data_IF_707550877300
#
_entry.id   IF_707550877300
#
_cell.length_a   1.000
_cell.length_b   1.000
_cell.length_c   1.000
_cell.angle_alpha   90.00
_cell.angle_beta   90.00
_cell.angle_gamma   90.00
#
_symmetry.space_group_name_H-M   'P 1'
#
loop_
_entity.id
_entity.type
_entity.pdbx_description
1 polymer ?
#
# COMPACT_ATOMS: atom_id res chain seq x y z
N UNK A 1 -21.96 -18.38 -1.48
CA UNK A 1 -21.80 -17.85 0.35
C UNK A 1 -20.15 -17.02 0.85
N UNK A 2 -20.02 -16.12 1.57
CA UNK A 2 -19.18 -15.24 2.19
C UNK A 2 -17.82 -15.88 2.44
N UNK A 3 -17.14 -16.25 1.91
CA UNK A 3 -15.93 -16.51 2.77
C UNK A 3 -15.42 -17.05 4.52
N UNK A 4 -15.55 -15.78 4.98
CA UNK A 4 -16.24 -15.57 6.36
C UNK A 4 -17.00 -16.88 6.92
N UNK A 5 -17.91 -17.10 5.95
CA UNK A 5 -18.81 -18.21 6.67
C UNK A 5 -18.33 -19.54 6.69
N UNK A 6 -17.27 -19.59 5.92
CA UNK A 6 -16.32 -21.21 5.72
C UNK A 6 -15.59 -21.35 6.94
N UNK A 7 -15.24 -20.11 7.06
CA UNK A 7 -13.72 -20.40 8.04
C UNK A 7 -13.60 -21.17 9.08
N UNK A 8 -15.00 -21.19 9.85
CA UNK A 8 -15.54 -21.56 11.25
C UNK A 8 -14.73 -20.75 12.61
N UNK A 9 -14.44 -20.11 12.25
CA UNK A 9 -13.93 -18.95 13.41
C UNK A 9 -15.39 -17.94 13.60
N UNK A 10 -15.70 -18.40 14.95
CA UNK A 10 -16.87 -18.18 15.11
C UNK A 10 -17.19 -16.05 15.81
N UNK A 11 -15.86 -15.70 16.17
CA UNK A 11 -15.71 -14.38 16.60
C UNK A 11 -15.66 -13.56 14.80
N UNK A 12 -14.87 -13.94 14.06
CA UNK A 12 -15.13 -13.29 12.72
C UNK A 12 -16.68 -13.59 11.97
N UNK A 13 -17.20 -14.95 12.36
CA UNK A 13 -18.48 -14.72 11.40
C UNK A 13 -19.10 -13.62 12.57
N UNK A 14 -19.33 -13.73 13.65
CA UNK A 14 -20.55 -13.04 14.43
C UNK A 14 -19.93 -10.73 14.20
N UNK A 15 -18.42 -10.85 13.99
CA UNK A 15 -18.56 -9.34 13.84
C UNK A 15 -18.79 -8.87 12.25
N UNK A 16 -18.84 -10.10 11.31
CA UNK A 16 -19.47 -9.90 10.01
C UNK A 16 -20.66 -9.47 10.29
N UNK A 17 -21.61 -10.48 10.75
CA UNK A 17 -23.05 -10.65 11.19
C UNK A 17 -23.34 -9.33 11.49
N UNK A 18 -22.86 -8.82 12.37
CA UNK A 18 -23.09 -7.35 13.08
C UNK A 18 -22.80 -6.60 12.36
N UNK A 19 -21.64 -6.70 10.94
CA UNK A 19 -21.93 -5.64 10.32
C UNK A 19 -22.79 -5.51 9.50
N UNK A 20 -22.81 -6.16 8.85
CA UNK A 20 -23.96 -6.80 7.76
C UNK A 20 -25.38 -6.06 8.18
N UNK A 21 -25.48 -6.52 9.87
CA UNK A 21 -27.14 -5.84 10.71
C UNK A 21 -27.38 -4.40 10.37
N UNK A 22 -26.12 -3.80 11.01
CA UNK A 22 -25.78 -2.27 11.02
C UNK A 22 -25.62 -1.84 9.75
N UNK A 23 -25.47 -2.24 8.43
CA UNK A 23 -25.12 -1.48 7.21
C UNK A 23 -26.76 -1.36 6.71
N UNK A 24 -27.32 -2.90 7.25
CA UNK A 24 -29.17 -3.06 6.64
C UNK A 24 -29.56 -1.90 7.15
N UNK A 25 -29.65 -2.19 8.35
CA UNK A 25 -30.35 -0.98 8.97
C UNK A 25 -30.00 0.50 8.67
N UNK A 26 -28.73 0.88 8.75
CA UNK A 26 -28.37 2.39 7.84
C UNK A 26 -29.13 2.56 7.03
N UNK A 27 -29.26 1.69 6.02
CA UNK A 27 -29.63 1.68 4.02
C UNK A 27 -31.27 1.67 4.68
N UNK A 28 -31.90 0.68 4.81
CA UNK A 28 -33.22 0.23 5.19
C UNK A 28 -34.34 0.86 5.62
N UNK A 29 -33.65 1.64 7.31
CA UNK A 29 -34.44 1.88 8.27
C UNK A 29 -33.61 2.29 9.58
N UNK A 30 -32.76 3.47 8.44
CA UNK A 30 -32.00 4.41 9.94
C UNK A 30 -32.98 4.88 10.74
N UNK A 31 -33.91 5.40 11.06
CA UNK A 31 -35.12 5.71 11.59
C UNK A 31 -34.74 4.75 13.37
N UNK A 32 -34.61 3.30 12.92
CA UNK A 32 -34.43 2.82 13.95
C UNK A 32 -33.26 2.91 14.92
N UNK A 33 -32.05 3.46 14.71
CA UNK A 33 -30.98 3.97 15.56
C UNK A 33 -31.69 4.86 16.56
N UNK A 34 -32.77 5.93 16.27
CA UNK A 34 -33.35 6.56 17.15
C UNK A 34 -33.86 5.96 18.09
N UNK A 35 -34.69 4.92 17.76
CA UNK A 35 -35.53 4.33 18.74
C UNK A 35 -34.29 3.13 19.47
N UNK A 36 -33.73 3.03 18.89
CA UNK A 36 -32.54 1.73 19.59
C UNK A 36 -31.40 2.25 19.36
N UNK A 37 -30.68 2.97 20.51
CA UNK A 37 -29.23 3.97 19.71
C UNK A 37 -28.31 2.65 20.01
N UNK A 38 -27.47 2.74 18.93
CA UNK A 38 -26.10 1.83 19.01
C UNK A 38 -25.25 1.62 20.16
N UNK A 39 -25.07 0.58 20.82
CA UNK A 39 -24.02 0.28 21.68
C UNK A 39 -22.34 1.16 21.29
N UNK A 40 -21.42 1.89 22.15
CA UNK A 40 -20.27 2.24 21.80
C UNK A 40 -19.78 1.30 20.88
N UNK A 41 -19.75 -0.09 20.79
CA UNK A 41 -19.03 -0.83 19.85
C UNK A 41 -19.66 -0.84 18.32
N UNK A 42 -21.04 -0.52 18.31
CA UNK A 42 -21.53 -0.67 17.00
C UNK A 42 -21.50 0.96 16.59
N UNK A 43 -21.76 1.73 17.54
CA UNK A 43 -21.30 3.36 17.08
C UNK A 43 -20.11 3.32 16.70
N UNK A 44 -19.03 2.57 17.21
CA UNK A 44 -17.79 2.97 16.06
C UNK A 44 -17.70 2.35 15.01
N UNK A 45 -18.37 0.73 14.66
CA UNK A 45 -18.57 -0.04 13.87
C UNK A 45 -18.96 1.27 12.31
N UNK A 46 -20.35 1.34 13.19
CA UNK A 46 -21.17 2.38 11.59
C UNK A 46 -20.49 4.01 11.50
N UNK A 47 -19.46 4.66 12.49
CA UNK A 47 -18.52 5.42 12.03
C UNK A 47 -17.60 4.96 10.81
N UNK A 48 -17.08 3.51 10.89
CA UNK A 48 -16.19 3.04 9.97
C UNK A 48 -17.06 2.80 8.58
N UNK A 49 -18.61 2.00 8.76
CA UNK A 49 -19.06 1.93 7.41
C UNK A 49 -19.65 3.19 7.06
N UNK A 50 -20.05 4.41 7.49
CA UNK A 50 -20.37 5.32 6.59
C UNK A 50 -19.31 6.31 6.47
N UNK A 51 -17.82 5.93 6.77
CA UNK A 51 -16.47 6.45 6.27
C UNK A 51 -16.46 5.66 5.14
N UNK A 52 -16.61 4.45 5.28
CA UNK A 52 -16.47 3.68 4.26
C UNK A 52 -16.62 3.72 2.76
N UNK A 53 -18.73 4.07 3.37
CA UNK A 53 -19.37 4.52 1.83
C UNK A 53 -19.28 6.04 1.64
N UNK A 54 -18.43 6.77 2.24
CA UNK A 54 -18.58 8.17 1.65
C UNK A 54 -16.75 8.21 0.67
N UNK A 55 -16.39 6.86 1.27
CA UNK A 55 -15.15 6.83 0.77
C UNK A 55 -15.27 7.10 -1.00
N UNK A 56 -14.77 7.56 -1.98
CA UNK A 56 -14.73 7.82 -3.23
C UNK A 56 -14.46 6.08 -3.84
N UNK A 57 -15.49 5.90 -4.91
CA UNK A 57 -14.80 4.46 -5.28
C UNK A 57 -14.95 4.68 -6.94
N UNK A 58 -13.52 3.64 -7.22
CA UNK A 58 -13.10 3.86 -8.33
C UNK A 58 -14.23 3.13 -9.20
N UNK A 59 -14.67 4.20 -10.33
CA UNK A 59 -15.55 3.37 -11.53
C UNK A 59 -15.01 2.41 -12.46
N UNK A 60 -13.91 2.41 -12.69
CA UNK A 60 -13.08 2.47 -13.66
C UNK A 60 -11.50 1.68 -13.53
N UNK A 61 -11.22 0.78 -13.92
CA UNK A 61 -9.72 0.42 -13.02
C UNK A 61 -8.71 0.90 -13.51
N UNK A 62 -8.15 1.77 -12.84
CA UNK A 62 -6.95 2.64 -13.25
C UNK A 62 -5.72 2.12 -14.22
N UNK A 63 -5.33 2.76 -15.57
CA UNK A 63 -4.51 2.28 -16.41
C UNK A 63 -3.06 2.42 -15.72
N UNK A 64 -2.38 1.00 -15.51
CA UNK A 64 -0.68 1.30 -15.40
C UNK A 64 0.21 1.37 -16.60
N UNK A 65 1.34 2.71 -16.28
CA UNK A 65 2.11 2.46 -17.73
C UNK A 65 3.37 2.70 -17.22
N UNK A 66 4.11 2.62 -17.88
CA UNK A 66 5.87 3.61 -18.05
C UNK A 66 5.92 5.04 -17.56
N UNK A 67 6.16 5.45 -16.47
CA UNK A 67 6.56 7.08 -16.56
C UNK A 67 7.19 7.80 -17.69
N UNK A 68 6.52 8.68 -17.98
CA UNK A 68 7.24 9.61 -18.62
C UNK A 68 7.78 11.08 -18.07
N UNK A 69 8.07 12.16 -18.55
CA UNK A 69 8.94 13.36 -17.93
C UNK A 69 7.47 14.03 -17.58
N UNK A 70 6.74 14.46 -18.72
CA UNK A 70 5.31 14.92 -18.53
C UNK A 70 5.15 14.47 -17.02
N UNK A 71 5.12 13.34 -16.60
CA UNK A 71 4.40 13.19 -15.25
C UNK A 71 4.97 13.32 -13.93
N UNK A 72 6.62 13.93 -14.45
CA UNK A 72 7.44 14.19 -13.33
C UNK A 72 6.82 15.26 -11.85
N UNK A 73 5.80 16.29 -12.45
CA UNK A 73 5.48 17.22 -11.42
C UNK A 73 4.29 16.88 -10.82
N UNK A 74 3.43 15.06 -11.31
CA UNK A 74 2.68 15.07 -10.52
C UNK A 74 3.43 13.88 -9.43
N UNK A 75 4.07 13.34 -9.92
CA UNK A 75 4.69 12.32 -9.26
C UNK A 75 5.44 12.87 -8.00
N UNK A 76 6.03 14.18 -7.98
CA UNK A 76 6.75 14.64 -6.93
C UNK A 76 5.76 15.53 -6.12
N UNK A 77 4.23 15.69 -6.80
CA UNK A 77 3.57 16.20 -6.15
C UNK A 77 2.70 15.09 -5.01
N UNK A 78 2.56 14.13 -5.50
CA UNK A 78 2.13 12.76 -4.70
C UNK A 78 3.02 12.40 -3.51
N UNK A 79 4.37 12.50 -3.87
CA UNK A 79 5.38 12.27 -3.01
C UNK A 79 5.35 13.47 -2.00
N UNK A 80 5.85 14.39 -2.41
CA UNK A 80 4.96 15.80 -1.16
C UNK A 80 4.08 15.67 -0.60
N UNK A 81 3.07 14.71 -0.88
CA UNK A 81 1.39 14.30 -0.27
C UNK A 81 1.99 13.29 0.64
N UNK A 82 2.51 12.09 0.67
CA UNK A 82 3.30 11.38 1.13
C UNK A 82 3.77 11.46 2.11
N UNK A 83 5.30 12.44 2.09
CA UNK A 83 5.99 12.93 3.10
C UNK A 83 5.40 13.64 4.23
N UNK A 84 4.20 14.72 3.75
CA UNK A 84 3.31 14.89 4.57
C UNK A 84 2.83 14.09 5.23
N UNK A 85 2.05 12.82 5.00
CA UNK A 85 1.59 11.86 5.64
C UNK A 85 2.43 11.58 6.59
N UNK A 86 3.63 10.91 6.22
CA UNK A 86 4.43 10.19 7.31
C UNK A 86 4.91 10.92 8.24
N UNK A 87 5.31 12.40 8.22
CA UNK A 87 5.82 13.57 8.98
C UNK A 87 4.24 13.63 9.79
N UNK A 88 3.12 13.61 9.95
CA UNK A 88 2.15 13.47 10.46
C UNK A 88 1.60 12.38 11.40
N UNK A 89 2.00 11.12 11.14
CA UNK A 89 2.35 10.11 11.63
C UNK A 89 3.51 9.55 11.94
N UNK A 90 4.49 10.69 12.48
CA UNK A 90 5.69 10.62 13.30
C UNK A 90 6.22 9.21 12.61
N UNK A 91 6.50 8.87 11.11
CA UNK A 91 7.10 7.96 10.71
C UNK A 91 8.73 8.65 9.94
N UNK A 92 9.93 8.92 10.12
CA UNK A 92 10.96 9.15 9.93
C UNK A 92 11.50 8.67 8.51
N UNK A 93 10.69 8.42 7.42
CA UNK A 93 11.06 8.02 5.97
C UNK A 93 10.30 9.42 5.61
N UNK A 94 11.39 8.91 4.29
CA UNK A 94 11.27 10.53 3.58
C UNK A 94 11.42 11.96 4.00
N UNK A 95 11.96 11.86 5.20
CA UNK A 95 11.64 13.14 5.44
C UNK A 95 13.01 14.24 5.45
N UNK A 96 14.10 13.57 4.54
CA UNK A 96 15.59 14.23 4.54
C UNK A 96 14.98 14.38 2.94
N UNK A 97 16.00 14.58 1.95
CA UNK A 97 16.16 14.73 0.70
C UNK A 97 15.89 13.97 -0.60
N UNK A 98 15.75 12.69 0.22
CA UNK A 98 15.37 11.63 -0.87
C UNK A 98 13.88 11.13 -0.46
N UNK A 99 12.92 10.81 -1.74
CA UNK A 99 13.17 10.81 -2.59
C UNK A 99 13.21 12.32 -3.23
N UNK A 100 13.85 12.72 -4.47
CA UNK A 100 13.97 14.35 -4.81
C UNK A 100 13.48 13.71 -6.81
N UNK A 101 13.24 14.99 -7.24
CA UNK A 101 13.39 15.15 -8.58
C UNK A 101 14.24 14.17 -9.26
N UNK A 102 15.86 13.96 -8.91
CA UNK A 102 16.82 13.50 -9.77
C UNK A 102 16.69 11.81 -9.65
N UNK A 103 16.31 11.75 -8.53
CA UNK A 103 15.77 10.13 -8.38
C UNK A 103 14.91 9.77 -8.97
N UNK A 104 13.57 10.67 -9.60
CA UNK A 104 12.66 10.18 -10.31
C UNK A 104 12.78 10.32 -11.88
N UNK A 105 13.70 11.39 -12.13
CA UNK A 105 13.87 11.35 -13.21
C UNK A 105 15.15 10.38 -13.89
N UNK A 106 16.09 10.18 -12.93
CA UNK A 106 17.03 8.58 -12.95
C UNK A 106 16.03 7.29 -13.20
N UNK A 107 14.87 7.08 -12.38
CA UNK A 107 13.63 6.05 -12.79
C UNK A 107 12.94 6.12 -14.09
N UNK A 108 13.21 6.78 -14.65
CA UNK A 108 12.17 7.52 -15.58
C UNK A 108 13.18 7.23 -17.20
N UNK A 109 14.09 7.74 -16.99
CA UNK A 109 14.94 6.94 -18.04
C UNK A 109 15.55 5.59 -17.95
N UNK A 110 15.79 5.54 -16.87
CA UNK A 110 15.42 3.62 -16.49
C UNK A 110 14.64 2.70 -17.17
N UNK A 111 13.50 3.41 -17.29
CA UNK A 111 12.04 2.42 -17.49
C UNK A 111 11.42 2.33 -16.26
N UNK A 112 12.35 2.54 -15.22
CA UNK A 112 11.94 1.32 -13.88
C UNK A 112 10.69 2.42 -13.04
N UNK A 113 10.45 3.36 -13.63
CA UNK A 113 9.52 4.49 -12.51
C UNK A 113 8.08 3.86 -13.60
N UNK A 114 7.05 3.50 -12.74
CA UNK A 114 5.71 3.48 -12.99
C UNK A 114 4.67 4.32 -12.53
N UNK A 115 3.36 4.64 -13.00
CA UNK A 115 2.03 5.43 -12.74
C UNK A 115 0.90 4.54 -13.25
N UNK A 116 0.04 4.65 -12.05
CA UNK A 116 -1.34 4.38 -11.90
C UNK A 116 -1.85 5.88 -12.38
N UNK A 117 -2.92 5.48 -13.59
CA UNK A 117 -3.22 6.75 -14.16
C UNK A 117 -4.84 6.49 -13.81
N UNK A 118 -6.02 7.45 -13.51
CA UNK A 118 -6.87 7.26 -13.27
C UNK A 118 -7.95 8.51 -13.65
N UNK A 119 -8.50 8.62 -14.36
CA UNK A 119 -9.52 9.99 -15.27
C UNK A 119 -8.60 10.90 -15.51
N UNK A 120 -7.52 10.59 -16.78
CA UNK A 120 -6.46 11.52 -17.13
C UNK A 120 -5.51 11.98 -15.87
N UNK A 121 -5.20 11.55 -14.58
CA UNK A 121 -4.56 12.44 -14.02
C UNK A 121 -3.92 10.93 -13.38
N UNK A 122 -2.47 11.06 -13.15
CA UNK A 122 -1.80 10.83 -12.25
C UNK A 122 -2.42 10.03 -10.67
N UNK A 123 -2.61 9.53 -10.68
CA UNK A 123 -3.13 8.39 -9.20
C UNK A 123 -2.41 8.11 -8.64
N UNK A 124 -1.36 6.97 -8.55
CA UNK A 124 -0.14 6.13 -8.05
C UNK A 124 1.09 6.39 -8.80
N UNK A 125 2.21 6.13 -7.97
CA UNK A 125 3.49 5.82 -8.10
C UNK A 125 4.34 4.68 -7.61
N UNK A 126 4.80 4.12 -8.47
CA UNK A 126 5.83 3.19 -7.68
C UNK A 126 7.03 2.80 -8.91
N UNK A 127 8.17 2.42 -8.16
CA UNK A 127 9.10 2.53 -9.04
C UNK A 127 9.31 0.58 -9.32
N UNK A 128 9.76 -0.02 -10.40
CA UNK A 128 10.15 -1.90 -10.05
C UNK A 128 11.28 -2.10 -10.66
N UNK A 129 12.23 -2.24 -10.03
CA UNK A 129 13.65 -2.68 -10.27
C UNK A 129 14.30 -4.48 -10.11
N UNK A 130 14.65 -4.56 -11.07
CA UNK A 130 15.28 -6.14 -11.09
C UNK A 130 16.92 -6.35 -10.76
N UNK A 131 17.50 -5.14 -10.91
CA UNK A 131 18.13 -4.84 -10.35
C UNK A 131 18.71 -5.60 -9.07
N UNK A 132 19.68 -6.24 -8.34
CA UNK A 132 20.45 -6.60 -7.00
C UNK A 132 20.26 -5.05 -6.14
N UNK A 133 19.67 -5.30 -4.96
CA UNK A 133 19.42 -4.14 -4.23
C UNK A 133 20.78 -4.29 -2.82
N UNK A 134 21.65 -3.31 -2.87
CA UNK A 134 23.11 -4.02 -2.03
C UNK A 134 22.70 -3.86 -0.53
N UNK A 135 21.68 -2.87 -0.14
CA UNK A 135 21.27 -2.26 1.26
C UNK A 135 21.10 -4.11 1.71
N UNK A 136 20.04 -4.96 0.83
CA UNK A 136 19.15 -6.39 1.08
C UNK A 136 20.25 -6.95 1.51
N UNK A 137 21.59 -6.95 0.81
CA UNK A 137 22.60 -7.88 1.08
C UNK A 137 22.95 -8.13 2.22
N UNK A 138 22.71 -6.72 2.92
CA UNK A 138 22.82 -6.66 5.08
C UNK A 138 22.13 -7.02 5.81
N UNK A 139 20.63 -8.03 5.19
CA UNK A 139 19.77 -8.26 6.22
C UNK A 139 19.92 -9.03 7.33
N UNK A 140 19.57 -8.45 8.56
CA UNK A 140 19.92 -8.88 9.84
C UNK A 140 18.26 -9.53 10.09
N UNK A 141 18.64 -10.43 11.71
CA UNK A 141 17.25 -10.87 12.06
C UNK A 141 16.42 -11.74 10.83
N UNK A 142 16.57 -12.23 10.05
CA UNK A 142 16.26 -13.49 9.38
C UNK A 142 16.60 -13.77 8.32
N UNK A 143 15.88 -13.59 7.08
CA UNK A 143 16.30 -14.53 5.94
C UNK A 143 15.42 -13.83 4.79
N UNK A 144 15.63 -13.75 3.38
CA UNK A 144 15.28 -13.82 2.20
C UNK A 144 14.94 -15.38 2.27
N UNK A 145 13.11 -15.55 1.45
CA UNK A 145 12.31 -16.97 1.50
C UNK A 145 12.90 -17.09 -0.07
N UNK A 146 13.34 -16.22 -1.34
CA UNK A 146 14.03 -16.49 -2.16
C UNK A 146 15.34 -16.08 -2.68
N UNK A 147 15.35 -16.57 -3.81
CA UNK A 147 16.53 -16.10 -4.42
C UNK A 147 17.08 -14.82 -4.81
N UNK A 148 18.01 -13.66 -4.82
CA UNK A 148 18.56 -12.53 -5.15
C UNK A 148 18.27 -12.43 -6.77
N UNK A 149 18.50 -13.12 -7.35
CA UNK A 149 18.38 -13.23 -9.03
C UNK A 149 17.26 -13.40 -9.63
N UNK A 150 16.38 -13.72 -8.73
CA UNK A 150 14.97 -13.97 -9.34
C UNK A 150 13.98 -12.74 -8.72
N UNK A 151 14.53 -12.14 -7.87
CA UNK A 151 13.61 -10.81 -7.31
C UNK A 151 13.40 -9.68 -7.82
N UNK A 152 12.25 -9.09 -7.82
CA UNK A 152 11.55 -7.71 -8.13
C UNK A 152 12.04 -6.77 -6.77
N UNK A 153 12.64 -5.63 -6.77
CA UNK A 153 11.96 -4.62 -5.71
C UNK A 153 11.52 -3.61 -5.84
N UNK A 154 10.54 -3.39 -5.33
CA UNK A 154 9.42 -2.17 -4.93
C UNK A 154 9.81 -1.08 -4.14
N UNK A 155 10.37 -0.40 -5.15
CA UNK A 155 10.48 1.39 -4.04
C UNK A 155 9.51 2.38 -4.42
N UNK A 156 9.91 3.15 -3.81
CA UNK A 156 8.74 4.53 -3.76
C UNK A 156 7.64 4.75 -4.21
N UNK A 157 6.77 3.44 -3.82
CA UNK A 157 5.23 3.51 -4.09
C UNK A 157 4.49 4.43 -3.11
N UNK A 158 3.88 5.29 -3.99
CA UNK A 158 3.06 6.07 -3.58
C UNK A 158 1.73 6.32 -3.95
N UNK A 159 0.60 6.49 -3.50
CA UNK A 159 -0.83 7.25 -3.74
C UNK A 159 -0.99 8.34 -3.41
N UNK A 160 -1.69 9.59 -4.44
CA UNK A 160 -2.57 10.76 -4.31
C UNK A 160 -3.19 10.34 -3.26
N UNK A 161 -3.40 11.68 -2.12
CA UNK A 161 -4.31 11.84 -1.57
C UNK A 161 -6.02 12.06 -1.59
N UNK A 162 -6.09 12.09 -2.84
CA UNK A 162 -7.17 12.04 -3.59
C UNK A 162 -7.86 10.87 -3.74
N UNK A 163 -6.98 9.60 -3.87
CA UNK A 163 -7.56 8.90 -4.06
C UNK A 163 -7.34 7.57 -2.66
N UNK A 164 -6.62 7.99 -1.44
CA UNK A 164 -6.77 6.97 -0.56
C UNK A 164 -8.08 6.63 -0.04
N UNK A 165 -7.60 5.12 0.28
CA UNK A 165 -8.75 4.72 0.83
C UNK A 165 -10.09 4.29 -0.60
N UNK A 166 -9.52 4.40 -1.53
CA UNK A 166 -10.67 3.97 -2.70
C UNK A 166 -10.59 2.22 -2.91
N UNK A 167 -8.74 1.72 -2.77
CA UNK A 167 -8.26 0.62 -2.74
C UNK A 167 -7.37 0.71 -4.10
N UNK A 168 -7.22 1.68 -4.50
CA UNK A 168 -5.80 2.25 -5.16
C UNK A 168 -4.61 1.51 -5.18
N UNK A 169 -3.95 1.51 -3.56
CA UNK A 169 -3.08 0.72 -2.96
C UNK A 169 -3.01 -0.68 -3.32
N UNK A 170 -4.30 -1.40 -3.21
CA UNK A 170 -4.61 -2.39 -3.45
C UNK A 170 -3.98 -2.98 -5.52
N UNK A 171 -4.65 -2.31 -6.37
CA UNK A 171 -4.60 -2.30 -7.26
C UNK A 171 -3.25 -2.07 -7.64
N UNK A 172 -2.62 -0.98 -7.15
CA UNK A 172 -1.05 -0.56 -7.11
C UNK A 172 0.23 -1.92 -7.07
N UNK A 173 -0.26 -3.12 -6.17
CA UNK A 173 0.16 -4.23 -5.24
C UNK A 173 -0.09 -5.05 -6.71
N UNK A 174 -1.09 -4.79 -6.99
CA UNK A 174 -1.42 -6.10 -8.27
C UNK A 174 -0.87 -6.25 -9.01
N UNK A 175 -0.55 -4.80 -9.68
CA UNK A 175 0.04 -4.14 -10.98
C UNK A 175 1.67 -4.31 -10.17
N UNK A 176 1.92 -4.32 -9.64
CA UNK A 176 3.57 -4.59 -8.98
C UNK A 176 3.36 -5.79 -9.37
N UNK A 177 2.41 -6.73 -9.39
CA UNK A 177 3.20 -8.10 -8.84
C UNK A 177 3.14 -9.04 -10.15
N UNK A 178 2.01 -8.09 -10.50
CA UNK A 178 2.08 -8.82 -12.74
C UNK A 178 3.18 -8.26 -13.32
N UNK A 179 3.66 -7.28 -13.28
CA UNK A 179 4.67 -6.61 -13.47
C UNK A 179 6.13 -7.48 -13.38
N UNK A 180 6.15 -8.03 -12.30
CA UNK A 180 7.41 -8.76 -11.89
C UNK A 180 6.56 -10.09 -12.35
N UNK A 181 5.94 -10.47 -12.09
CA UNK A 181 5.58 -12.38 -13.27
C UNK A 181 6.15 -11.78 -14.46
N UNK A 182 5.69 -11.22 -15.35
CA UNK A 182 5.49 -10.73 -16.76
C UNK A 182 6.90 -10.31 -17.01
N UNK A 183 8.30 -10.00 -16.38
CA UNK A 183 9.61 -10.39 -15.91
C UNK A 183 10.01 -10.95 -15.55
N UNK A 184 9.35 -12.29 -15.38
CA UNK A 184 10.33 -13.81 -14.69
C UNK A 184 10.76 -13.50 -13.66
N UNK A 185 10.12 -12.74 -12.63
CA UNK A 185 10.94 -12.66 -10.95
C UNK A 185 9.90 -13.67 -10.18
N UNK A 186 10.87 -14.39 -9.61
CA UNK A 186 9.88 -15.56 -8.72
C UNK A 186 9.24 -14.80 -7.24
N UNK A 187 9.69 -13.64 -6.81
CA UNK A 187 9.37 -12.68 -5.91
C UNK A 187 9.41 -11.29 -5.27
N UNK A 188 8.63 -10.81 -5.11
CA UNK A 188 9.12 -9.47 -5.02
C UNK A 188 9.72 -8.75 -3.57
N UNK A 189 10.69 -8.10 -3.50
CA UNK A 189 10.96 -7.44 -2.29
C UNK A 189 10.52 -6.72 -2.00
N UNK A 190 10.48 -5.96 -1.00
CA UNK A 190 9.87 -4.34 -0.61
C UNK A 190 10.47 -4.08 1.30
N UNK A 191 11.00 -2.65 0.90
CA UNK A 191 11.55 -2.54 2.59
C UNK A 191 10.58 -1.14 2.80
N UNK A 192 10.49 -1.26 4.30
CA UNK A 192 9.70 0.03 4.54
C UNK A 192 10.15 0.33 6.29
N UNK A 193 9.88 2.03 6.22
CA UNK A 193 10.30 2.06 8.13
C UNK A 193 9.77 1.77 8.81
N UNK A 194 10.35 1.10 10.03
CA UNK A 194 9.82 0.27 11.24
C UNK A 194 8.32 1.10 11.74
N UNK A 195 7.75 2.05 11.53
CA UNK A 195 7.09 2.79 12.46
C UNK A 195 5.94 2.84 11.20
N UNK A 196 6.05 2.47 9.85
CA UNK A 196 5.02 2.83 8.87
C UNK A 196 4.23 1.58 9.10
N UNK A 197 3.14 1.82 9.98
CA UNK A 197 2.35 0.49 10.12
C UNK A 197 0.93 1.17 8.83
N UNK A 198 0.85 2.09 8.35
CA UNK A 198 0.26 1.94 6.97
C UNK A 198 0.57 0.70 5.82
N UNK A 199 2.03 0.32 5.05
CA UNK A 199 2.69 -0.02 4.13
C UNK A 199 2.56 -1.27 4.71
N UNK A 200 2.78 -1.33 6.02
CA UNK A 200 3.36 -2.80 6.76
C UNK A 200 1.79 -3.48 6.49
N UNK A 201 0.52 -2.78 6.88
CA UNK A 201 -0.85 -3.59 6.49
C UNK A 201 -1.23 -4.10 5.39
N UNK A 202 -0.65 -2.88 4.06
CA UNK A 202 -0.89 -2.88 2.91
C UNK A 202 0.19 -4.07 2.56
N UNK A 203 1.07 -4.57 2.80
CA UNK A 203 2.16 -5.71 2.25
C UNK A 203 1.38 -6.76 2.90
N UNK A 204 1.53 -6.66 4.43
CA UNK A 204 0.45 -8.16 5.04
C UNK A 204 -0.66 -8.59 4.46
N UNK A 205 -1.59 -7.70 3.98
CA UNK A 205 -2.82 -7.69 3.25
C UNK A 205 -2.69 -8.63 1.97
N UNK A 206 -1.42 -8.04 1.24
CA UNK A 206 -0.86 -8.65 -0.20
C UNK A 206 -0.25 -9.93 0.21
N UNK A 207 -0.19 -10.98 1.22
CA UNK A 207 0.64 -11.72 1.26
C UNK A 207 2.20 -12.01 1.43
N UNK A 208 2.74 -10.37 1.68
CA UNK A 208 4.51 -10.14 1.75
C UNK A 208 4.65 -10.32 3.28
N UNK A 209 5.57 -11.39 3.60
CA UNK A 209 5.99 -12.08 4.83
C UNK A 209 7.43 -11.04 5.16
N UNK A 210 7.59 -10.79 6.19
CA UNK A 210 8.82 -10.04 7.24
C UNK A 210 10.03 -11.12 6.90
N UNK A 211 11.21 -10.60 6.52
CA UNK A 211 12.28 -11.44 6.65
C UNK A 211 13.27 -10.55 6.98
N UNK A 212 13.10 -9.82 7.82
CA UNK A 212 14.31 -9.49 8.48
C UNK A 212 13.92 -8.12 8.48
N UNK A 213 15.60 -7.05 9.20
CA UNK A 213 15.84 -6.07 9.26
C UNK A 213 17.03 -5.57 8.05
N UNK A 214 16.94 -3.94 7.75
CA UNK A 214 18.04 -3.79 7.02
C UNK A 214 18.40 -2.21 7.64
N UNK A 215 19.70 -1.71 6.96
CA UNK A 215 19.89 -0.32 7.56
C UNK A 215 19.57 0.59 5.75
N UNK A 216 18.89 1.54 5.42
CA UNK A 216 18.98 2.36 4.39
C UNK A 216 20.04 3.42 4.72
N UNK A 217 21.11 4.12 4.00
CA UNK A 217 21.85 5.20 4.24
C UNK A 217 20.79 6.32 3.95
N UNK A 218 20.32 7.18 5.11
CA UNK A 218 19.61 8.04 5.11
C UNK A 218 20.55 9.13 6.08
N UNK A 219 21.27 10.21 5.71
CA UNK A 219 22.10 10.73 6.92
C UNK A 219 21.22 11.44 7.47
N UNK A 220 21.44 11.71 8.93
CA UNK A 220 20.39 12.43 9.84
C UNK A 220 19.21 11.94 10.17
N UNK A 221 18.98 10.66 9.88
CA UNK A 221 17.46 9.88 9.66
C UNK A 221 17.54 8.24 10.16
N UNK A 222 16.80 7.99 10.78
CA UNK A 222 16.40 6.57 11.32
C UNK A 222 16.73 5.65 9.86
N UNK A 223 17.76 4.63 9.67
CA UNK A 223 18.14 3.96 8.69
C UNK A 223 17.55 2.74 9.14
N UNK A 224 16.95 2.42 10.21
CA UNK A 224 16.28 1.12 10.38
C UNK A 224 14.75 0.77 9.65
N UNK A 225 15.04 -0.34 8.65
CA UNK A 225 14.14 -0.40 7.76
C UNK A 225 13.63 -1.75 8.31
N UNK A 226 12.15 -2.48 7.83
CA UNK A 226 11.79 -3.87 7.77
C UNK A 226 11.88 -4.46 6.80
N UNK A 227 12.21 -5.50 6.32
CA UNK A 227 12.28 -6.24 5.06
C UNK A 227 11.22 -7.10 4.95
N UNK A 228 10.29 -7.40 3.75
CA UNK A 228 9.50 -7.93 3.48
C UNK A 228 9.73 -8.55 2.12
N UNK A 229 8.92 -9.73 1.65
CA UNK A 229 9.40 -10.60 0.48
C UNK A 229 8.02 -11.38 0.26
N UNK A 230 7.22 -11.24 -0.46
CA UNK A 230 6.29 -12.35 -1.51
C UNK A 230 6.85 -13.26 -2.66
N UNK A 231 6.80 -14.57 -2.41
CA UNK A 231 6.89 -15.31 -3.57
C UNK A 231 5.73 -15.42 -4.73
N UNK A 232 6.34 -15.15 -5.68
CA UNK A 232 4.88 -15.27 -6.81
C UNK A 232 4.99 -16.62 -7.23
N UNK A 233 3.39 -16.92 -7.35
CA UNK A 233 3.36 -18.19 -8.25
C UNK A 233 2.89 -18.15 -9.90
#
# INVERSE_FOLDING_TARGET
>A
MPEVLRGGNHAEIEAWRTRQSLERTLTKRPDLFQQTPPTPDEQRLLDKIRRDRSRPQLVEPPVCRIATEDDLPAILAIVQQARNYLCRHRVDQWQGAYPNEETFRADIAAGTCHVLTYQGAVAAVFTLTFAPEPAYDALTDGRWRSDREHAAVLHRNAVSANWRGTGLSDLLMQEVERLARESGAHAVRVDTHRHNGAQKKLLERHGYRFCGNILCDEPGRDPRRQAFEKLLK
#
